data_IF_919277337035
#
_entry.id   IF_919277337035
#
_cell.length_a   1.000
_cell.length_b   1.000
_cell.length_c   1.000
_cell.angle_alpha   90.00
_cell.angle_beta   90.00
_cell.angle_gamma   90.00
#
_symmetry.space_group_name_H-M   'P 1'
#
loop_
_entity.id
_entity.type
_entity.pdbx_description
1 polymer ?
#
# COMPACT_ATOMS: atom_id res chain seq x y z
N UNK A 1 9.41 -29.24 -2.67
CA UNK A 1 9.53 -28.93 -1.27
C UNK A 1 8.11 -28.09 -1.09
N UNK A 2 6.90 -28.87 -0.02
CA UNK A 2 5.80 -28.03 0.25
C UNK A 2 6.52 -26.73 1.18
N UNK A 3 5.88 -25.76 0.91
CA UNK A 3 6.18 -24.78 1.90
C UNK A 3 4.47 -24.65 2.61
N UNK A 4 4.36 -24.46 3.88
CA UNK A 4 2.93 -24.24 4.07
C UNK A 4 2.97 -22.75 4.80
N UNK A 5 2.10 -22.10 4.83
CA UNK A 5 2.22 -20.79 5.16
C UNK A 5 0.58 -20.99 6.22
N UNK A 6 0.38 -19.88 7.28
CA UNK A 6 -1.04 -19.52 7.71
C UNK A 6 -1.24 -18.22 8.00
N UNK A 7 -1.92 -17.33 8.49
CA UNK A 7 -2.19 -15.95 9.18
C UNK A 7 -3.58 -16.40 10.29
N UNK A 8 -3.76 -16.41 10.90
CA UNK A 8 -4.64 -15.60 12.35
C UNK A 8 -5.24 -14.30 12.14
N UNK A 9 -5.68 -13.84 12.31
CA UNK A 9 -6.30 -12.65 12.09
C UNK A 9 -8.02 -11.97 12.34
N UNK A 10 -7.75 -10.58 11.55
CA UNK A 10 -9.31 -10.59 11.81
C UNK A 10 -9.02 -9.05 10.51
N UNK A 11 -10.58 -9.12 9.82
CA UNK A 11 -10.35 -7.89 9.15
C UNK A 11 -12.40 -6.94 9.71
N UNK A 12 -11.72 -5.63 9.56
CA UNK A 12 -12.98 -4.77 9.80
C UNK A 12 -13.10 -3.91 8.66
N UNK A 13 -14.67 -3.88 7.94
CA UNK A 13 -14.95 -2.94 7.47
C UNK A 13 -16.30 -1.92 7.90
N UNK A 14 -16.22 -0.77 7.47
CA UNK A 14 -16.65 0.51 8.21
C UNK A 14 -17.38 0.89 6.82
N UNK A 15 -18.66 1.46 6.70
CA UNK A 15 -19.29 2.41 5.65
C UNK A 15 -20.22 3.42 6.63
N UNK A 16 -19.99 5.00 6.95
CA UNK A 16 -21.28 5.16 7.37
C UNK A 16 -21.30 7.20 6.98
N UNK A 17 -22.01 7.69 7.13
CA UNK A 17 -22.39 9.10 6.49
C UNK A 17 -22.43 9.83 8.17
N UNK A 18 -21.53 10.41 8.48
CA UNK A 18 -21.92 11.31 10.02
C UNK A 18 -22.22 12.25 9.46
N UNK A 19 -22.45 12.92 8.52
CA UNK A 19 -23.37 14.14 7.56
C UNK A 19 -23.64 13.76 6.58
N UNK A 20 -25.22 14.12 5.79
CA UNK A 20 -25.40 13.95 4.49
C UNK A 20 -24.53 13.77 3.33
N UNK A 21 -23.14 15.35 3.76
CA UNK A 21 -22.53 15.47 2.27
C UNK A 21 -20.96 15.18 2.48
N UNK A 22 -20.81 13.90 3.85
CA UNK A 22 -19.77 13.65 3.81
C UNK A 22 -19.79 11.83 3.96
N UNK A 23 -18.90 11.07 3.22
CA UNK A 23 -19.20 9.68 3.52
C UNK A 23 -17.66 9.32 4.08
N UNK A 24 -17.62 8.06 5.13
CA UNK A 24 -16.29 7.73 5.33
C UNK A 24 -16.73 5.98 5.06
N UNK A 25 -15.48 5.71 4.75
CA UNK A 25 -15.08 4.72 4.34
C UNK A 25 -13.66 3.43 4.90
N UNK A 26 -14.16 3.06 6.17
CA UNK A 26 -12.11 2.45 6.37
C UNK A 26 -12.96 0.83 6.62
N UNK A 27 -10.97 0.75 6.50
CA UNK A 27 -11.16 -1.13 6.20
C UNK A 27 -10.03 -1.28 6.87
N UNK A 28 -9.67 -2.52 7.33
CA UNK A 28 -8.63 -2.47 8.74
C UNK A 28 -8.74 -4.37 8.40
N UNK A 29 -7.13 -4.75 8.01
CA UNK A 29 -6.61 -6.29 8.10
C UNK A 29 -5.55 -6.18 9.39
N UNK A 30 -5.92 -6.86 9.92
CA UNK A 30 -5.01 -7.35 11.43
C UNK A 30 -4.53 -8.93 11.15
N UNK A 31 -3.64 -9.05 10.80
CA UNK A 31 -2.83 -10.69 10.45
C UNK A 31 -1.37 -11.16 11.61
N UNK A 32 -1.34 -12.08 11.65
CA UNK A 32 -0.07 -12.57 12.17
C UNK A 32 -0.10 -13.69 10.89
N UNK A 33 1.15 -13.34 10.03
CA UNK A 33 1.81 -14.35 9.18
C UNK A 33 2.68 -15.32 9.29
N UNK A 34 2.37 -16.76 9.48
CA UNK A 34 3.48 -17.49 9.98
C UNK A 34 3.81 -18.65 8.58
N UNK A 35 4.98 -19.31 8.62
CA UNK A 35 5.82 -20.14 8.05
C UNK A 35 5.17 -21.39 8.71
N UNK A 36 4.14 -21.90 8.40
CA UNK A 36 3.95 -23.48 9.11
C UNK A 36 5.13 -24.70 9.16
N UNK A 37 5.68 -24.45 8.31
CA UNK A 37 6.51 -25.16 7.63
C UNK A 37 7.19 -24.83 6.19
N UNK A 38 8.80 -24.57 6.39
CA UNK A 38 9.23 -24.13 5.48
C UNK A 38 11.30 -24.94 5.47
N UNK A 39 11.16 -25.83 5.53
CA UNK A 39 12.75 -26.73 5.86
C UNK A 39 13.88 -26.54 5.47
N UNK A 40 13.06 -26.48 4.36
CA UNK A 40 14.46 -26.57 2.89
C UNK A 40 14.51 -25.21 1.86
N UNK A 41 14.41 -24.27 2.32
CA UNK A 41 14.30 -22.74 1.54
C UNK A 41 15.64 -22.69 1.27
N UNK A 42 16.63 -21.85 0.40
CA UNK A 42 18.16 -21.54 0.50
C UNK A 42 18.79 -20.75 1.01
N UNK A 43 18.03 -19.74 2.38
CA UNK A 43 18.47 -19.39 3.52
C UNK A 43 18.42 -20.46 4.91
N UNK A 44 18.18 -21.79 4.41
CA UNK A 44 17.94 -22.58 5.58
C UNK A 44 16.44 -23.07 5.88
N UNK A 45 16.16 -23.42 7.15
CA UNK A 45 14.66 -23.52 7.79
C UNK A 45 14.30 -21.85 8.37
N UNK A 46 13.20 -21.48 7.71
CA UNK A 46 12.26 -20.30 7.77
C UNK A 46 11.49 -20.93 8.86
N UNK A 47 10.96 -21.89 9.08
CA UNK A 47 9.85 -22.51 9.73
C UNK A 47 9.65 -21.54 10.94
N UNK A 48 8.48 -21.03 11.12
CA UNK A 48 8.11 -20.29 12.47
C UNK A 48 8.47 -19.13 12.04
N UNK A 49 9.03 -18.48 11.27
CA UNK A 49 9.48 -16.86 10.66
C UNK A 49 8.54 -16.36 9.89
N UNK A 50 8.11 -15.17 10.17
CA UNK A 50 6.87 -14.13 9.40
C UNK A 50 7.68 -14.30 7.80
N UNK A 51 6.68 -14.55 6.79
CA UNK A 51 6.76 -14.52 5.42
C UNK A 51 7.09 -13.09 4.74
N UNK A 52 8.13 -12.83 3.61
CA UNK A 52 8.47 -11.24 3.38
C UNK A 52 7.56 -10.67 2.66
N UNK A 53 7.52 -9.39 2.18
CA UNK A 53 6.20 -8.30 2.06
C UNK A 53 4.63 -8.43 2.43
N UNK A 54 5.07 -9.23 3.61
CA UNK A 54 3.19 -9.21 4.27
C UNK A 54 3.57 -8.54 5.03
N UNK A 55 2.82 -7.35 5.06
CA UNK A 55 2.20 -6.43 6.72
C UNK A 55 1.15 -6.97 7.58
N UNK A 56 1.50 -7.25 8.53
CA UNK A 56 0.61 -7.69 10.13
C UNK A 56 -0.55 -6.25 9.63
N UNK A 57 -0.47 -5.20 10.19
CA UNK A 57 -1.44 -4.34 9.57
C UNK A 57 -1.79 -3.44 8.14
N UNK A 58 -2.88 -3.36 7.64
CA UNK A 58 -2.87 -2.58 6.66
C UNK A 58 -4.59 -1.89 7.04
N UNK A 59 -4.63 -0.70 6.55
CA UNK A 59 -5.50 0.35 7.19
C UNK A 59 -5.84 1.15 5.77
N UNK A 60 -7.22 1.10 5.45
CA UNK A 60 -7.86 1.93 4.19
C UNK A 60 -8.82 3.05 4.84
N UNK A 61 -8.60 4.04 4.11
CA UNK A 61 -9.23 4.88 5.20
C UNK A 61 -10.01 6.56 3.79
N UNK A 62 -10.85 6.12 3.71
CA UNK A 62 -11.38 7.35 2.56
C UNK A 62 -12.21 7.65 3.03
N UNK A 63 -12.25 9.68 3.23
CA UNK A 63 -13.21 10.44 3.48
C UNK A 63 -13.54 11.07 2.11
N UNK A 64 -15.01 11.26 1.68
CA UNK A 64 -15.60 12.08 0.53
C UNK A 64 -16.66 12.97 0.93
N UNK A 65 -16.38 14.36 1.19
CA UNK A 65 -17.30 15.81 0.47
C UNK A 65 -17.67 15.41 -0.43
N UNK A 66 -18.76 15.43 -0.62
CA UNK A 66 -20.16 16.04 -1.28
C UNK A 66 -21.05 17.17 -1.20
N UNK A 67 -21.13 17.58 -2.31
CA UNK A 67 -22.15 18.76 -2.90
C UNK A 67 -22.67 18.94 -4.12
N UNK A 68 -24.08 20.00 -3.94
CA UNK A 68 -24.65 20.03 -5.20
C UNK A 68 -24.78 21.73 -4.83
N UNK A 69 -24.43 22.55 -6.16
CA UNK A 69 -24.48 23.90 -6.37
C UNK A 69 -25.09 24.20 -8.11
N UNK A 70 -26.12 24.42 -8.17
CA UNK A 70 -26.93 24.95 -8.84
C UNK A 70 -27.01 23.55 -10.20
N UNK A 71 -26.92 22.56 -9.89
CA UNK A 71 -26.37 21.99 -11.09
C UNK A 71 -25.44 20.93 -11.48
N UNK A 72 -24.62 21.65 -10.16
CA UNK A 72 -23.43 21.24 -10.43
C UNK A 72 -23.01 19.88 -9.11
N UNK A 73 -22.86 18.89 -9.63
CA UNK A 73 -22.50 18.15 -8.43
C UNK A 73 -20.60 17.66 -8.35
N UNK A 74 -20.20 18.31 -7.12
CA UNK A 74 -19.23 18.22 -6.74
C UNK A 74 -18.60 17.10 -5.80
N UNK A 75 -17.36 17.08 -5.58
CA UNK A 75 -16.54 16.08 -4.35
C UNK A 75 -15.32 16.64 -4.35
N UNK A 76 -14.64 16.51 -2.65
CA UNK A 76 -13.03 16.47 -2.65
C UNK A 76 -13.32 14.74 -1.82
N UNK A 77 -12.25 14.04 -2.50
CA UNK A 77 -11.89 12.85 -1.58
C UNK A 77 -10.55 12.25 -0.97
N UNK A 78 -10.37 12.45 0.20
CA UNK A 78 -8.92 11.85 0.75
C UNK A 78 -8.66 10.86 0.80
N UNK A 79 -7.90 10.12 0.22
CA UNK A 79 -7.60 8.45 1.04
C UNK A 79 -6.64 8.35 1.43
N UNK A 80 -6.33 7.44 2.50
CA UNK A 80 -5.09 7.14 3.44
C UNK A 80 -4.78 5.50 3.43
N UNK A 81 -3.60 5.17 3.15
CA UNK A 81 -3.43 3.66 2.97
C UNK A 81 -2.19 3.61 4.36
N UNK A 82 -2.37 3.20 5.64
CA UNK A 82 -1.04 2.69 5.71
C UNK A 82 -0.81 0.72 5.73
N UNK A 83 0.41 0.47 5.79
CA UNK A 83 0.83 -0.55 5.58
C UNK A 83 1.93 -0.71 7.22
N UNK A 84 1.86 -1.38 7.96
CA UNK A 84 3.38 -1.61 8.70
C UNK A 84 4.28 -2.22 8.35
N UNK A 85 5.18 -2.35 8.86
CA UNK A 85 6.47 -2.86 8.52
C UNK A 85 6.80 -4.32 8.15
N UNK A 86 7.32 -4.76 6.54
CA UNK A 86 7.55 -5.76 6.29
C UNK A 86 8.83 -5.88 5.95
N UNK A 87 9.18 -7.25 5.98
CA UNK A 87 10.51 -7.10 4.98
C UNK A 87 10.49 -7.33 3.99
N UNK A 88 11.46 -7.04 3.21
CA UNK A 88 11.53 -6.85 1.44
C UNK A 88 11.78 -8.75 1.21
N UNK A 89 12.78 -9.14 1.54
CA UNK A 89 13.58 -10.16 1.36
C UNK A 89 13.55 -11.45 2.35
N UNK A 90 13.00 -12.63 2.00
CA UNK A 90 12.96 -13.91 2.40
C UNK A 90 13.97 -14.26 3.19
N UNK A 91 15.10 -14.34 2.81
CA UNK A 91 16.93 -14.33 3.41
C UNK A 91 17.15 -14.35 4.39
N UNK A 92 16.94 -13.93 5.84
CA UNK A 92 17.72 -13.35 6.78
C UNK A 92 18.75 -12.14 6.29
N UNK A 93 19.69 -13.00 5.76
CA UNK A 93 21.27 -12.79 5.07
C UNK A 93 21.44 -11.32 4.64
N UNK A 94 19.75 -11.71 3.27
CA UNK A 94 20.23 -10.84 2.30
C UNK A 94 19.46 -9.57 2.64
N UNK A 95 18.60 -9.80 3.70
CA UNK A 95 17.37 -8.73 4.25
C UNK A 95 18.34 -8.26 5.33
N UNK A 96 19.35 -8.62 5.71
CA UNK A 96 20.17 -7.72 6.91
C UNK A 96 20.95 -6.66 6.08
N UNK A 97 21.69 -6.72 4.89
CA UNK A 97 22.19 -6.27 4.10
C UNK A 97 21.65 -5.11 3.39
N UNK A 98 20.65 -5.72 2.91
CA UNK A 98 19.57 -4.43 2.83
C UNK A 98 19.20 -3.46 3.28
N UNK A 99 18.86 -3.85 4.45
CA UNK A 99 19.06 -3.08 5.60
C UNK A 99 19.89 -1.95 6.13
N UNK A 100 21.08 -2.77 6.42
CA UNK A 100 22.12 -1.73 6.57
C UNK A 100 22.27 -0.45 5.14
N UNK A 101 21.26 -0.62 4.37
CA UNK A 101 21.36 0.74 3.46
C UNK A 101 20.00 1.51 3.58
N UNK A 102 19.21 1.20 4.22
CA UNK A 102 18.24 2.18 5.23
C UNK A 102 16.85 1.31 3.99
N UNK A 103 16.98 0.59 3.40
CA UNK A 103 15.60 0.18 2.54
C UNK A 103 15.10 -0.82 3.06
N UNK A 104 15.56 -1.42 3.28
CA UNK A 104 15.11 -2.92 4.04
C UNK A 104 13.45 -3.20 4.48
N UNK A 105 13.04 -2.07 4.85
CA UNK A 105 11.97 -2.42 5.79
C UNK A 105 11.13 -1.51 4.52
N UNK A 106 9.89 -2.23 3.93
CA UNK A 106 8.91 -1.65 3.48
C UNK A 106 7.83 -1.37 4.75
N UNK A 107 7.02 -0.27 4.56
CA UNK A 107 6.36 0.32 4.93
C UNK A 107 5.93 1.10 4.46
N UNK A 108 4.31 1.82 4.44
CA UNK A 108 3.09 2.23 3.60
C UNK A 108 3.11 3.50 4.71
N UNK A 109 2.59 4.89 3.96
CA UNK A 109 1.77 5.77 4.76
C UNK A 109 1.72 6.51 3.68
N UNK A 110 0.38 5.82 2.73
CA UNK A 110 0.18 6.98 1.59
C UNK A 110 -0.57 7.87 1.37
N UNK A 111 -1.13 9.21 0.92
CA UNK A 111 -1.79 9.82 1.07
C UNK A 111 -2.37 10.66 -0.59
N UNK A 112 -3.83 10.18 -0.77
CA UNK A 112 -3.97 11.00 -2.14
C UNK A 112 -5.23 11.81 -1.55
N UNK A 113 -5.27 12.56 -2.49
CA UNK A 113 -6.63 13.48 -2.84
C UNK A 113 -7.28 13.60 -4.21
N UNK A 114 -8.38 13.85 -4.63
CA UNK A 114 -8.79 14.04 -5.46
C UNK A 114 -10.42 14.93 -5.59
N UNK A 115 -10.60 16.17 -6.37
CA UNK A 115 -11.48 16.92 -5.90
C UNK A 115 -12.16 16.97 -7.77
N UNK A 116 -13.59 16.77 -7.72
CA UNK A 116 -14.30 17.35 -9.35
C UNK A 116 -15.00 17.38 -9.27
N UNK A 117 -15.65 17.90 -10.06
CA UNK A 117 -17.06 18.79 -10.45
C UNK A 117 -17.98 17.89 -11.66
N UNK A 118 -18.82 17.81 -11.54
CA UNK A 118 -19.77 16.71 -12.76
C UNK A 118 -21.09 17.41 -13.12
N UNK A 119 -21.32 17.64 -14.11
CA UNK A 119 -22.78 17.76 -14.89
C UNK A 119 -23.26 17.18 -15.82
N UNK A 120 -23.99 16.99 -16.58
CA UNK A 120 -25.01 15.80 -16.94
C UNK A 120 -23.97 15.80 -18.89
N UNK A 121 -22.88 16.47 -18.86
CA UNK A 121 -22.30 16.56 -19.68
C UNK A 121 -20.57 16.70 -19.86
N UNK A 122 -20.54 17.59 -18.96
CA UNK A 122 -19.24 17.36 -18.36
C UNK A 122 -18.53 16.76 -16.78
N UNK A 123 -17.70 16.25 -16.85
CA UNK A 123 -16.69 15.86 -15.57
C UNK A 123 -15.56 16.19 -15.89
N UNK A 124 -14.88 17.19 -15.14
CA UNK A 124 -13.62 17.81 -14.90
C UNK A 124 -13.12 17.28 -13.34
N UNK A 125 -11.96 16.84 -13.16
CA UNK A 125 -11.39 16.12 -12.14
C UNK A 125 -9.68 16.27 -11.75
N UNK A 126 -9.78 17.31 -10.75
CA UNK A 126 -8.23 16.80 -10.12
C UNK A 126 -7.35 15.99 -9.68
N UNK A 127 -6.67 15.23 -9.55
CA UNK A 127 -6.09 14.40 -8.60
C UNK A 127 -4.65 14.55 -8.37
N UNK A 128 -4.35 14.09 -7.16
CA UNK A 128 -2.80 14.21 -6.21
C UNK A 128 -2.98 12.65 -5.64
N UNK A 129 -1.97 11.72 -5.90
CA UNK A 129 -1.18 10.35 -5.58
C UNK A 129 -0.22 10.71 -4.83
N UNK A 130 0.10 9.81 -3.60
CA UNK A 130 1.11 9.93 -3.20
C UNK A 130 1.58 11.53 -2.61
N UNK A 131 0.57 12.55 -1.99
CA UNK A 131 0.90 14.01 -2.18
C UNK A 131 1.48 14.02 -1.24
N UNK A 132 2.04 13.30 0.09
CA UNK A 132 2.83 13.12 1.54
C UNK A 132 4.15 12.75 0.79
N UNK A 133 4.58 12.44 -0.50
CA UNK A 133 5.98 11.93 -0.67
C UNK A 133 6.44 10.61 -0.43
N UNK A 134 5.65 9.37 0.12
CA UNK A 134 6.25 8.82 0.67
C UNK A 134 6.75 7.62 0.36
N UNK A 135 8.13 7.31 0.52
CA UNK A 135 8.84 6.94 -0.59
C UNK A 135 9.52 5.36 0.21
N UNK A 136 9.47 4.38 -0.24
CA UNK A 136 9.95 3.08 -0.01
C UNK A 136 9.74 2.14 -1.38
N UNK A 137 10.55 0.94 -1.15
CA UNK A 137 10.63 -0.20 -2.04
C UNK A 137 9.61 -1.03 -2.06
N UNK A 138 8.85 -1.61 -3.77
CA UNK A 138 7.70 -2.15 -3.44
C UNK A 138 8.43 -3.41 -3.43
N UNK A 139 9.53 -3.92 -4.27
CA UNK A 139 10.03 -4.84 -4.50
C UNK A 139 11.89 -4.83 -4.31
N UNK A 140 12.25 -5.84 -3.53
CA UNK A 140 13.61 -5.79 -4.00
C UNK A 140 14.37 -7.23 -4.33
N UNK A 141 14.96 -7.48 -5.38
CA UNK A 141 16.28 -8.75 -5.78
C UNK A 141 17.78 -8.57 -5.58
N UNK A 142 18.16 -9.50 -4.36
CA UNK A 142 19.79 -9.38 -4.49
C UNK A 142 20.61 -9.66 -5.90
N UNK A 143 21.59 -8.78 -6.18
CA UNK A 143 22.13 -9.78 -7.72
C UNK A 143 22.80 -11.02 -7.57
N UNK A 144 22.75 -11.75 -7.93
CA UNK A 144 22.64 -13.07 -8.26
C UNK A 144 24.15 -13.70 -7.93
N UNK A 145 24.83 -12.71 -8.36
CA UNK A 145 26.34 -13.52 -8.88
C UNK A 145 26.86 -13.81 -6.88
N UNK A 146 27.24 -12.75 -6.21
CA UNK A 146 27.55 -13.32 -4.67
C UNK A 146 26.89 -12.71 -3.95
N UNK A 147 26.77 -13.10 -2.64
CA UNK A 147 25.68 -13.26 -1.26
C UNK A 147 26.50 -12.23 -0.64
N UNK A 148 28.05 -12.39 -0.71
CA UNK A 148 29.06 -11.30 -0.62
C UNK A 148 28.86 -10.02 -0.88
N UNK A 149 28.29 -9.34 -2.20
CA UNK A 149 27.98 -8.34 -2.85
C UNK A 149 27.25 -8.11 -2.18
N UNK A 150 27.01 -6.54 -1.98
CA UNK A 150 25.61 -5.46 -1.29
C UNK A 150 25.13 -5.18 -2.18
N UNK A 151 25.07 -5.57 -3.15
CA UNK A 151 24.01 -5.03 -4.49
C UNK A 151 22.67 -5.41 -4.56
N UNK A 152 21.95 -4.65 -4.69
CA UNK A 152 20.14 -5.26 -4.29
C UNK A 152 19.82 -3.77 -5.76
N UNK A 153 18.70 -4.71 -6.58
CA UNK A 153 17.90 -4.13 -7.79
C UNK A 153 16.96 -4.03 -7.17
N UNK A 154 15.93 -2.70 -6.27
CA UNK A 154 15.01 -2.13 -6.03
C UNK A 154 13.51 -1.01 -6.87
N UNK A 155 12.69 -1.87 -6.93
CA UNK A 155 11.84 -0.57 -7.80
C UNK A 155 11.13 0.08 -6.27
N UNK A 156 11.04 1.27 -6.83
CA UNK A 156 10.74 2.41 -5.76
C UNK A 156 8.85 2.31 -5.87
N UNK A 157 8.16 2.69 -4.97
CA UNK A 157 6.80 2.96 -4.85
C UNK A 157 6.27 4.12 -6.21
N UNK A 158 5.38 4.59 -6.84
CA UNK A 158 5.15 5.71 -7.58
C UNK A 158 5.24 6.97 -6.54
N UNK A 159 5.89 7.68 -7.20
CA UNK A 159 6.46 8.79 -6.89
C UNK A 159 5.33 9.88 -6.62
N UNK A 160 5.32 10.97 -6.13
CA UNK A 160 4.35 12.14 -6.13
C UNK A 160 4.14 12.69 -7.26
N UNK A 161 2.58 12.61 -7.65
CA UNK A 161 2.04 12.71 -8.69
C UNK A 161 0.31 13.86 -8.86
N UNK A 162 0.58 14.52 -9.67
CA UNK A 162 -1.07 15.26 -10.03
C UNK A 162 -1.08 15.04 -11.30
N UNK A 163 -2.31 15.19 -11.74
CA UNK A 163 -3.25 15.33 -12.65
C UNK A 163 -4.70 15.89 -13.10
N UNK A 164 -4.87 16.18 -14.05
CA UNK A 164 -6.22 16.75 -14.42
C UNK A 164 -6.81 15.51 -15.64
N UNK A 165 -8.02 15.31 -15.18
CA UNK A 165 -8.88 14.71 -16.16
C UNK A 165 -10.04 15.14 -16.58
N UNK A 166 -10.60 15.60 -18.08
CA UNK A 166 -11.51 16.05 -18.71
C UNK A 166 -12.50 15.15 -19.80
N UNK A 167 -13.53 15.04 -19.06
CA UNK A 167 -13.96 14.00 -19.88
C UNK A 167 -15.63 14.70 -20.70
N UNK A 168 -16.11 14.94 -21.53
CA UNK A 168 -17.25 15.43 -22.71
C UNK A 168 -18.23 14.55 -23.14
N UNK A 169 -19.25 14.76 -23.05
CA UNK A 169 -20.26 13.67 -23.56
C UNK A 169 -20.98 14.84 -24.65
N UNK A 170 -21.43 14.52 -25.88
CA UNK A 170 -22.04 15.16 -26.48
C UNK A 170 -23.17 15.00 -27.12
#
# INVERSE_FOLDING_TARGET
>A
NAVSHSADGYDIYLVFSPFDSIDVALSGLFIDPIYDSFPNSSAGDLTGTRPSNIPEDTISTNVTWNWDFNGYDGYIRLGHLYASEANLLEDPRAQAVIEATGNGIKKQNTLNISAGIETDKLSVMFYGRNINDDEFLTTAFPEVVDLSETTFYGYPNNYKTYGLSVNYSF
#
